data_IF_877598960811
#
_entry.id   IF_877598960811
#
_cell.length_a   1.000
_cell.length_b   1.000
_cell.length_c   1.000
_cell.angle_alpha   90.00
_cell.angle_beta   90.00
_cell.angle_gamma   90.00
#
_symmetry.space_group_name_H-M   'P 1'
#
loop_
_entity.id
_entity.type
_entity.pdbx_description
1 polymer ?
#
# COMPACT_ATOMS: atom_id res chain seq x y z
N UNK A 1 -9.47 25.49 -0.91
CA UNK A 1 -9.88 24.41 -0.58
C UNK A 1 -8.53 23.28 -0.75
N UNK A 2 -8.25 22.85 0.45
CA UNK A 2 -7.64 21.48 0.04
C UNK A 2 -7.74 20.42 -0.05
N UNK A 3 -8.07 19.29 -0.86
CA UNK A 3 -8.52 18.21 -0.96
C UNK A 3 -7.04 16.61 -0.99
N UNK A 4 -7.23 16.35 -0.48
CA UNK A 4 -6.04 14.80 -0.13
C UNK A 4 -7.18 13.28 -0.24
N UNK A 5 -6.53 12.60 -0.78
CA UNK A 5 -7.10 10.93 -0.73
C UNK A 5 -7.08 10.72 0.77
N UNK A 6 -8.18 10.66 1.21
CA UNK A 6 -8.37 9.93 2.30
C UNK A 6 -8.22 8.79 2.93
N UNK A 7 -9.21 7.90 2.56
CA UNK A 7 -8.67 6.25 2.28
C UNK A 7 -8.99 5.36 1.38
N UNK A 8 -8.38 4.27 0.84
CA UNK A 8 -8.74 3.35 0.01
C UNK A 8 -9.19 1.76 1.05
N UNK A 9 -10.38 1.46 0.57
CA UNK A 9 -11.05 0.38 1.10
C UNK A 9 -10.74 -0.79 0.00
N UNK A 10 -10.39 -2.01 0.92
CA UNK A 10 -10.63 -3.22 0.02
C UNK A 10 -10.63 -4.44 1.57
N UNK A 11 -11.32 -5.37 0.34
CA UNK A 11 -11.81 -6.40 1.17
C UNK A 11 -10.69 -7.49 1.27
N UNK A 12 -10.89 -8.33 2.56
CA UNK A 12 -10.24 -9.53 2.91
C UNK A 12 -10.79 -10.61 3.57
N UNK A 13 -10.36 -11.50 3.25
CA UNK A 13 -10.79 -13.12 4.11
C UNK A 13 -10.09 -13.22 5.18
N UNK A 14 -8.95 -12.15 5.60
CA UNK A 14 -8.19 -12.94 5.93
C UNK A 14 -7.11 -11.77 6.88
N UNK A 15 -8.14 -10.74 8.06
CA UNK A 15 -8.06 -9.61 8.75
C UNK A 15 -6.67 -10.15 9.68
N UNK A 16 -6.02 -11.17 9.93
CA UNK A 16 -4.60 -11.22 10.99
C UNK A 16 -3.65 -11.41 9.82
N UNK A 17 -3.89 -11.82 8.77
CA UNK A 17 -3.04 -11.69 7.95
C UNK A 17 -2.57 -10.44 7.20
N UNK A 18 -3.61 -9.78 6.93
CA UNK A 18 -3.55 -8.44 6.68
C UNK A 18 -3.23 -7.43 7.17
N UNK A 19 -3.36 -7.77 8.30
CA UNK A 19 -2.75 -6.64 9.54
C UNK A 19 -1.32 -6.70 9.99
N UNK A 20 -1.06 -7.90 9.83
CA UNK A 20 0.40 -8.59 10.40
C UNK A 20 1.29 -8.29 8.94
N UNK A 21 0.99 -7.87 7.93
CA UNK A 21 1.76 -7.30 6.49
C UNK A 21 2.11 -5.84 6.49
N UNK A 22 0.77 -5.05 6.60
CA UNK A 22 1.05 -3.82 6.96
C UNK A 22 1.54 -3.27 7.96
N UNK A 23 1.75 -4.07 9.14
CA UNK A 23 2.47 -3.72 10.59
C UNK A 23 3.85 -4.40 10.09
N UNK A 24 4.60 -4.75 9.21
CA UNK A 24 5.61 -5.01 8.57
C UNK A 24 6.33 -3.25 8.06
N UNK A 25 5.35 -2.46 7.80
CA UNK A 25 5.83 -1.26 7.32
C UNK A 25 5.90 -0.18 8.49
N UNK A 26 5.23 -0.58 9.49
CA UNK A 26 4.98 0.25 10.80
C UNK A 26 3.79 0.89 10.58
N UNK A 27 2.62 0.60 9.65
CA UNK A 27 1.04 0.86 8.99
C UNK A 27 0.57 0.10 10.14
N UNK A 28 0.16 1.14 11.27
CA UNK A 28 -0.61 0.51 12.39
C UNK A 28 -2.61 0.64 12.40
N UNK A 29 -2.76 -0.02 13.27
CA UNK A 29 -4.37 0.48 13.27
C UNK A 29 -4.52 0.97 14.27
N UNK A 30 -5.53 2.11 13.33
CA UNK A 30 -6.18 3.27 14.40
C UNK A 30 -7.40 2.84 15.15
N UNK A 31 -8.31 2.48 14.07
CA UNK A 31 -9.77 2.00 14.91
C UNK A 31 -10.03 0.72 13.84
N UNK A 32 -10.92 0.10 14.91
CA UNK A 32 -11.80 -1.50 14.77
C UNK A 32 -13.22 -1.53 14.28
N UNK A 33 -13.79 -1.67 13.55
CA UNK A 33 -15.34 -2.48 13.48
C UNK A 33 -15.43 -3.65 13.89
N UNK A 34 -16.68 -3.63 14.73
CA UNK A 34 -17.10 -4.73 15.39
C UNK A 34 -18.95 -5.07 14.73
N UNK A 35 -18.74 -5.67 14.63
CA UNK A 35 -20.90 -5.99 14.33
C UNK A 35 -21.40 -6.45 16.14
N UNK A 36 -22.53 -6.39 15.62
CA UNK A 36 -23.26 -6.58 17.09
C UNK A 36 -23.28 -7.52 17.94
N UNK A 37 -22.45 -8.84 17.47
CA UNK A 37 -21.80 -9.90 17.97
C UNK A 37 -20.52 -9.73 18.62
N UNK A 38 -19.95 -8.19 18.78
CA UNK A 38 -18.59 -7.92 19.01
C UNK A 38 -17.54 -8.90 18.27
N UNK A 39 -17.76 -9.41 17.24
CA UNK A 39 -16.91 -9.71 16.19
C UNK A 39 -15.93 -8.84 15.43
N UNK A 40 -14.76 -8.97 15.54
CA UNK A 40 -13.94 -7.99 14.34
C UNK A 40 -14.40 -8.14 12.85
N UNK A 41 -14.84 -7.24 12.42
CA UNK A 41 -15.19 -7.46 10.73
C UNK A 41 -14.33 -6.22 9.85
N UNK A 42 -13.42 -5.48 10.73
CA UNK A 42 -12.51 -4.90 9.85
C UNK A 42 -11.51 -3.87 10.93
N UNK A 43 -11.15 -3.03 9.68
CA UNK A 43 -10.16 -1.74 10.52
C UNK A 43 -9.87 -0.68 10.05
N UNK A 44 -9.20 0.33 10.19
CA UNK A 44 -8.61 1.37 9.48
C UNK A 44 -7.13 1.13 9.79
N UNK A 45 -6.13 0.77 8.98
CA UNK A 45 -4.73 0.64 9.22
C UNK A 45 -4.42 2.78 8.88
N UNK A 46 -3.35 3.25 9.58
CA UNK A 46 -2.63 4.65 9.37
C UNK A 46 -1.81 4.80 8.99
N UNK A 47 -1.78 5.57 7.93
CA UNK A 47 -0.63 6.38 7.65
C UNK A 47 -0.51 7.57 8.56
N UNK A 48 1.53 8.28 8.19
CA UNK A 48 1.48 9.23 9.17
C UNK A 48 0.82 10.35 8.81
N UNK A 49 0.16 10.74 7.46
CA UNK A 49 -0.13 12.12 6.96
C UNK A 49 -1.37 11.73 7.28
N UNK A 50 -2.49 11.22 8.04
CA UNK A 50 -3.99 10.99 8.19
C UNK A 50 -4.44 10.35 7.24
N UNK A 51 -3.75 9.87 6.50
CA UNK A 51 -4.57 9.06 5.17
C UNK A 51 -4.77 7.62 5.95
N UNK A 52 -5.22 6.47 5.28
CA UNK A 52 -5.92 5.36 6.01
C UNK A 52 -5.87 4.44 4.74
N UNK A 53 -5.89 2.87 5.23
CA UNK A 53 -6.10 1.90 4.59
C UNK A 53 -7.54 1.30 5.26
N UNK A 54 -9.02 1.07 4.62
CA UNK A 54 -9.76 0.52 5.12
C UNK A 54 -10.10 -1.13 5.19
N UNK A 55 -9.67 -1.81 6.05
CA UNK A 55 -9.98 -3.07 5.46
C UNK A 55 -11.47 -3.66 5.88
N UNK A 56 -12.08 -4.50 5.00
CA UNK A 56 -13.36 -4.95 5.02
C UNK A 56 -13.31 -6.77 5.27
N UNK A 57 -13.89 -7.40 6.36
CA UNK A 57 -14.16 -8.61 6.59
C UNK A 57 -15.18 -9.09 5.07
N UNK A 58 -14.84 -10.00 4.55
CA UNK A 58 -15.90 -11.11 3.50
C UNK A 58 -15.45 -12.32 3.78
N UNK A 59 -16.70 -13.55 2.99
CA UNK A 59 -16.22 -14.82 3.20
C UNK A 59 -15.23 -15.23 1.98
N UNK A 60 -15.54 -14.62 1.01
CA UNK A 60 -14.67 -14.92 -0.12
C UNK A 60 -14.72 -13.30 -0.98
N UNK A 61 -13.03 -12.46 -0.91
CA UNK A 61 -12.21 -11.79 -1.40
C UNK A 61 -12.52 -11.92 -2.72
N UNK A 62 -12.65 -10.73 -3.98
CA UNK A 62 -12.34 -11.02 -5.33
C UNK A 62 -10.94 -11.21 -5.34
N UNK A 63 -10.10 -11.40 -5.99
CA UNK A 63 -8.70 -11.53 -6.66
C UNK A 63 -8.54 -10.58 -7.53
N UNK A 64 -9.17 -10.30 -8.44
CA UNK A 64 -9.45 -9.21 -9.28
C UNK A 64 -10.16 -7.83 -9.26
N UNK A 65 -9.77 -6.66 -9.71
CA UNK A 65 -10.77 -5.41 -9.89
C UNK A 65 -10.25 -4.43 -10.57
N UNK A 66 -10.75 -3.56 -10.52
CA UNK A 66 -10.35 -2.31 -11.42
C UNK A 66 -9.17 -1.63 -11.13
N UNK A 67 -8.97 -1.79 -9.74
CA UNK A 67 -7.88 -1.00 -9.27
C UNK A 67 -6.68 -1.77 -9.33
N UNK A 68 -5.42 -1.18 -10.09
CA UNK A 68 -4.20 -2.37 -10.73
C UNK A 68 -3.69 -2.50 -9.05
N UNK A 69 -3.33 -1.15 -8.60
CA UNK A 69 -2.24 -1.01 -6.98
C UNK A 69 -2.49 0.24 -6.16
N UNK A 70 -2.15 0.02 -5.73
CA UNK A 70 -1.51 1.68 -5.10
C UNK A 70 0.35 1.34 -4.05
N UNK A 71 0.02 2.75 -4.28
CA UNK A 71 1.74 2.88 -4.01
C UNK A 71 1.37 3.87 -2.91
N UNK A 72 3.04 3.49 -1.71
CA UNK A 72 3.13 3.85 -0.95
C UNK A 72 4.28 4.33 -0.62
N UNK A 73 4.51 6.24 -0.54
CA UNK A 73 5.50 6.70 -0.52
C UNK A 73 6.82 6.66 0.74
N UNK A 74 7.62 6.26 0.63
CA UNK A 74 8.51 6.10 1.77
C UNK A 74 9.86 6.61 1.92
N UNK A 75 10.24 7.16 2.85
CA UNK A 75 11.30 8.14 3.34
C UNK A 75 12.65 7.13 2.66
N UNK A 76 12.88 5.61 2.45
CA UNK A 76 14.07 5.70 2.62
C UNK A 76 13.49 3.79 2.09
N UNK A 77 13.57 3.66 0.80
CA UNK A 77 13.36 2.52 0.11
C UNK A 77 14.24 1.10 0.39
N UNK A 78 15.20 1.01 0.64
CA UNK A 78 16.19 0.58 1.13
C UNK A 78 15.82 -0.15 2.60
N UNK A 79 15.18 0.58 3.53
CA UNK A 79 15.16 0.07 4.73
C UNK A 79 13.85 -0.75 4.49
N UNK A 80 12.98 0.17 3.66
CA UNK A 80 11.47 -1.24 3.28
C UNK A 80 11.85 -2.40 2.67
N UNK A 81 12.57 -2.29 1.59
CA UNK A 81 13.03 -3.46 0.97
C UNK A 81 13.69 -4.76 2.32
N UNK A 82 14.57 -4.08 2.94
CA UNK A 82 15.05 -4.99 4.09
C UNK A 82 13.89 -5.38 5.38
N UNK A 83 13.38 -4.51 5.34
CA UNK A 83 11.77 -5.00 6.49
C UNK A 83 11.41 -6.33 5.57
N UNK A 84 10.56 -5.75 4.30
CA UNK A 84 9.89 -6.86 4.02
C UNK A 84 10.68 -8.45 3.64
N UNK A 85 11.51 -8.13 3.26
CA UNK A 85 12.53 -9.32 2.83
C UNK A 85 12.87 -10.25 3.99
N UNK A 86 13.29 -9.70 5.53
CA UNK A 86 13.57 -9.85 6.51
C UNK A 86 12.39 -10.69 6.98
N UNK A 87 11.10 -9.89 6.96
CA UNK A 87 9.67 -10.90 6.86
C UNK A 87 9.30 -11.99 6.64
N UNK A 88 10.15 -12.46 5.31
CA UNK A 88 10.01 -13.34 4.60
C UNK A 88 8.54 -12.87 3.48
N UNK A 89 8.76 -11.67 3.11
CA UNK A 89 7.87 -11.49 1.83
C UNK A 89 8.86 -11.09 0.66
N UNK A 90 8.05 -11.79 -0.53
CA UNK A 90 8.60 -11.91 -1.77
C UNK A 90 8.55 -10.54 -1.83
N UNK A 91 9.87 -9.56 -2.58
CA UNK A 91 9.76 -7.67 -2.76
C UNK A 91 11.29 -7.75 -3.95
N UNK A 92 10.52 -6.84 -5.08
CA UNK A 92 11.38 -6.80 -6.33
C UNK A 92 12.84 -5.72 -5.54
N UNK A 93 14.08 -6.13 -6.62
CA UNK A 93 15.26 -4.82 -6.15
C UNK A 93 14.29 -3.37 -6.53
N UNK A 94 15.33 -2.79 -5.98
CA UNK A 94 14.96 -1.60 -6.10
C UNK A 94 15.45 -0.80 -7.41
N UNK A 95 14.71 -0.38 -8.33
CA UNK A 95 14.95 0.65 -9.91
C UNK A 95 14.82 1.51 -9.51
N UNK A 96 14.67 2.44 -10.58
CA UNK A 96 14.59 3.85 -10.78
C UNK A 96 14.18 4.02 -11.84
N UNK A 97 12.86 4.48 -11.58
CA UNK A 97 11.44 4.31 -12.62
C UNK A 97 11.61 5.63 -13.56
N UNK A 98 10.91 5.67 -14.63
CA UNK A 98 11.11 6.55 -15.39
C UNK A 98 10.39 7.98 -14.95
N UNK A 99 9.22 8.01 -13.67
CA UNK A 99 9.30 9.50 -13.46
C UNK A 99 10.06 10.32 -12.20
N UNK A 100 11.21 9.78 -12.00
CA UNK A 100 12.17 10.05 -10.92
C UNK A 100 12.19 9.23 -10.10
N UNK A 101 11.54 8.34 -9.56
CA UNK A 101 11.65 7.94 -8.40
C UNK A 101 12.83 6.67 -7.95
N UNK A 102 12.81 6.76 -7.05
CA UNK A 102 12.95 4.60 -6.17
C UNK A 102 12.03 4.25 -6.34
N UNK A 103 12.04 2.95 -6.47
CA UNK A 103 10.56 1.59 -6.19
C UNK A 103 11.05 0.58 -6.35
N UNK A 104 10.47 -0.07 -5.66
CA UNK A 104 10.61 -1.36 -5.06
C UNK A 104 9.03 -1.86 -5.01
N UNK A 105 8.44 -3.21 -5.37
CA UNK A 105 7.35 -4.10 -5.75
C UNK A 105 6.95 -4.78 -4.21
N UNK A 106 6.15 -5.37 -4.03
CA UNK A 106 5.38 -6.30 -3.11
C UNK A 106 3.75 -6.86 -3.34
N UNK A 107 3.33 -7.82 -3.24
CA UNK A 107 2.01 -8.31 -3.05
C UNK A 107 1.64 -8.30 -1.46
N UNK A 108 0.11 -7.88 -1.47
CA UNK A 108 -0.10 -8.13 0.22
C UNK A 108 -0.65 -9.24 0.48
N UNK A 109 -0.85 -10.18 1.53
CA UNK A 109 -1.39 -11.48 1.51
C UNK A 109 -3.03 -11.59 0.70
N UNK A 110 -3.68 -10.76 0.23
CA UNK A 110 -4.93 -10.54 -0.21
C UNK A 110 -4.26 -10.33 -2.34
N UNK A 111 -3.06 -10.27 -2.73
CA UNK A 111 -2.74 -10.28 -3.57
C UNK A 111 -2.40 -9.21 -4.76
N UNK A 112 -3.00 -7.81 -3.46
CA UNK A 112 -2.77 -6.81 -4.30
C UNK A 112 -1.19 -6.05 -4.37
N UNK A 113 -1.01 -5.59 -5.25
CA UNK A 113 0.21 -5.25 -6.22
C UNK A 113 0.64 -4.11 -5.12
N UNK A 114 1.44 -3.62 -4.57
CA UNK A 114 1.70 -2.60 -3.94
C UNK A 114 3.69 -1.68 -3.99
N UNK A 115 3.09 -0.66 -4.66
CA UNK A 115 4.33 -0.11 -4.83
C UNK A 115 4.85 0.70 -3.55
N UNK A 116 6.32 0.64 -3.14
CA UNK A 116 6.94 1.65 -2.36
C UNK A 116 7.80 2.12 -3.19
N UNK A 117 7.48 3.45 -2.99
CA UNK A 117 8.63 4.78 -4.09
C UNK A 117 8.97 5.82 -2.49
N UNK A 118 10.29 5.80 -2.78
CA UNK A 118 11.15 6.99 -2.56
C UNK A 118 11.39 7.79 -3.71
N UNK A 119 10.83 9.22 -3.33
CA UNK A 119 11.35 10.24 -3.95
C UNK A 119 12.25 11.37 -4.04
N UNK A 120 12.39 11.65 -4.77
CA UNK A 120 14.11 12.66 -5.16
C UNK A 120 13.06 14.09 -5.37
N UNK A 121 14.32 15.03 -5.38
CA UNK A 121 13.94 16.46 -5.63
C UNK A 121 13.50 16.95 -6.87
N UNK A 122 13.45 15.93 -8.34
CA UNK A 122 13.11 15.60 -9.29
C UNK A 122 11.97 14.50 -9.87
N UNK A 123 11.37 14.38 -9.16
CA UNK A 123 10.14 13.40 -9.04
C UNK A 123 8.86 13.81 -9.32
N UNK A 124 8.85 13.36 -10.58
CA UNK A 124 7.52 14.23 -11.08
C UNK A 124 6.14 14.23 -10.30
N UNK A 125 6.03 13.46 -9.38
CA UNK A 125 5.17 13.36 -8.11
C UNK A 125 5.00 14.87 -8.00
N UNK A 126 6.39 15.52 -7.41
CA UNK A 126 6.77 17.07 -6.68
C UNK A 126 6.60 18.05 -7.80
N UNK A 127 7.32 18.08 -9.34
CA UNK A 127 7.67 18.96 -9.91
C UNK A 127 6.54 18.70 -11.58
N UNK A 128 5.98 17.72 -11.22
CA UNK A 128 5.48 17.76 -12.59
C UNK A 128 6.12 17.13 -14.31
N UNK A 129 5.55 17.25 -14.79
CA UNK A 129 6.20 17.29 -16.43
C UNK A 129 5.17 16.12 -17.26
N UNK A 130 6.01 15.69 -17.82
CA UNK A 130 6.07 14.28 -19.55
C UNK A 130 6.96 13.33 -18.68
N UNK A 131 6.29 12.29 -18.58
CA UNK A 131 6.88 10.76 -18.27
C UNK A 131 6.51 9.52 -19.31
N UNK A 132 7.75 9.56 -20.42
CA UNK A 132 7.35 9.00 -21.82
C UNK A 132 7.99 7.31 -21.13
N UNK A 133 6.78 6.72 -21.51
CA UNK A 133 6.83 5.42 -20.86
C UNK A 133 6.54 4.08 -22.36
N UNK A 134 7.17 3.18 -22.39
CA UNK A 134 6.86 2.23 -23.42
C UNK A 134 5.75 1.16 -23.01
N UNK A 135 4.88 1.49 -23.86
CA UNK A 135 3.48 0.71 -23.39
C UNK A 135 2.05 1.25 -24.01
N UNK A 136 1.36 0.55 -24.85
CA UNK A 136 0.55 0.34 -25.58
C UNK A 136 -0.79 -0.15 -24.96
N UNK A 137 -2.08 0.45 -24.62
CA UNK A 137 -3.15 0.28 -24.09
C UNK A 137 -4.04 -1.29 -24.70
#
# INVERSE_FOLDING_TARGET
MGMRLAHVCFETDDLEATEAFYNILGIRRRFEFRNLQDELVGFYLAFDNQSFIEVIKVSEAAKTGVIRHFAIEVDDVDDAHDRLKNAGVEVTDKEFANDNQWMITCHDPNGILIELQQYTDNSMQLVGGRCVVDYRP
#
